data_IF_142460578812
#
_entry.id   IF_142460578812
#
_cell.length_a   1.000
_cell.length_b   1.000
_cell.length_c   1.000
_cell.angle_alpha   90.00
_cell.angle_beta   90.00
_cell.angle_gamma   90.00
#
_symmetry.space_group_name_H-M   'P 1'
#
loop_
_entity.id
_entity.type
_entity.pdbx_description
1 polymer ?
#
# COMPACT_ATOMS: atom_id res chain seq x y z
N UNK A 1 17.61 -43.73 -5.22
CA UNK A 1 17.51 -43.68 -4.15
C UNK A 1 17.83 -42.30 -3.64
N UNK A 2 16.78 -42.20 -3.25
CA UNK A 2 17.00 -40.50 -2.32
C UNK A 2 17.80 -40.34 -1.10
N UNK A 3 19.15 -39.78 -1.38
CA UNK A 3 19.58 -39.56 -0.13
C UNK A 3 19.35 -38.64 1.27
N UNK A 4 18.83 -39.38 1.95
CA UNK A 4 17.95 -38.52 2.92
C UNK A 4 18.60 -37.65 4.23
N UNK A 5 19.73 -37.27 3.89
CA UNK A 5 20.85 -36.35 4.83
C UNK A 5 20.71 -34.95 3.94
N UNK A 6 20.23 -34.80 3.20
CA UNK A 6 20.32 -33.02 2.96
C UNK A 6 18.74 -32.68 1.94
N UNK A 7 18.32 -31.69 3.30
CA UNK A 7 17.23 -30.87 2.71
C UNK A 7 17.55 -29.95 1.22
N UNK A 8 16.80 -30.39 0.32
CA UNK A 8 17.05 -29.90 -1.42
C UNK A 8 16.57 -28.45 -1.09
N UNK A 9 16.60 -27.41 -0.83
CA UNK A 9 16.50 -25.72 -0.74
C UNK A 9 17.09 -25.54 0.08
N UNK A 10 17.31 -24.12 -0.30
CA UNK A 10 17.58 -23.13 0.65
C UNK A 10 16.85 -22.85 1.97
N UNK A 11 17.24 -22.96 3.20
CA UNK A 11 16.31 -22.45 4.08
C UNK A 11 15.95 -21.46 4.36
N UNK A 12 14.37 -21.32 4.83
CA UNK A 12 13.80 -20.15 4.93
C UNK A 12 14.68 -19.20 5.26
N UNK A 13 14.71 -18.18 4.60
CA UNK A 13 15.81 -16.78 5.17
C UNK A 13 14.79 -16.23 6.01
N UNK A 14 15.36 -15.26 6.84
CA UNK A 14 14.97 -13.79 7.64
C UNK A 14 14.90 -12.97 6.21
N UNK A 15 14.18 -12.74 5.63
CA UNK A 15 13.61 -11.25 4.80
C UNK A 15 14.07 -9.94 5.85
N UNK A 16 15.04 -9.62 4.71
CA UNK A 16 15.35 -8.27 4.96
C UNK A 16 14.32 -6.94 5.50
N UNK A 17 14.66 -6.32 6.78
CA UNK A 17 13.58 -5.52 7.25
C UNK A 17 12.42 -4.63 6.55
N UNK A 18 13.19 -4.15 5.05
CA UNK A 18 12.11 -3.08 4.45
C UNK A 18 11.16 -4.84 3.28
N UNK A 19 11.77 -5.39 2.81
CA UNK A 19 10.99 -6.13 2.24
C UNK A 19 10.14 -7.19 3.50
N UNK A 20 10.07 -7.32 4.91
CA UNK A 20 9.24 -7.29 5.86
C UNK A 20 7.79 -6.24 5.94
N UNK A 21 8.75 -5.04 5.96
CA UNK A 21 8.05 -3.39 6.24
C UNK A 21 6.50 -3.87 5.38
N UNK A 22 6.58 -3.83 3.70
CA UNK A 22 5.76 -3.59 2.90
C UNK A 22 4.55 -3.90 3.23
N UNK A 23 3.77 -4.98 3.38
CA UNK A 23 2.11 -5.03 3.72
C UNK A 23 2.06 -4.01 4.99
N UNK A 24 3.24 -4.22 6.07
CA UNK A 24 2.37 -3.47 7.11
C UNK A 24 2.01 -1.44 6.76
N UNK A 25 3.06 -1.35 5.49
CA UNK A 25 3.43 0.17 4.88
C UNK A 25 1.78 0.16 4.15
N UNK A 26 1.60 -0.72 3.22
CA UNK A 26 0.06 -1.08 2.93
C UNK A 26 -0.71 -0.63 3.29
N UNK A 27 -1.03 -1.26 4.57
CA UNK A 27 -2.28 -1.23 5.76
C UNK A 27 -2.56 0.14 6.42
N UNK A 28 -0.89 0.42 6.59
CA UNK A 28 -0.89 1.69 7.27
C UNK A 28 -1.31 2.90 6.11
N UNK A 29 -0.90 2.97 5.14
CA UNK A 29 -1.66 3.79 3.95
C UNK A 29 -2.92 3.48 3.72
N UNK A 30 -3.53 2.47 3.41
CA UNK A 30 -5.14 2.45 3.21
C UNK A 30 -6.23 2.69 5.02
N UNK A 31 -5.86 2.87 5.95
CA UNK A 31 -6.14 3.03 7.15
C UNK A 31 -6.10 4.67 7.30
N UNK A 32 -4.73 5.45 7.06
CA UNK A 32 -4.71 6.61 7.21
C UNK A 32 -5.60 7.46 5.97
N UNK A 33 -5.96 6.77 4.45
CA UNK A 33 -6.56 7.04 3.72
C UNK A 33 -8.11 7.01 4.20
N UNK A 34 -8.39 6.13 4.59
CA UNK A 34 -9.74 6.09 5.58
C UNK A 34 -9.88 7.25 6.84
N UNK A 35 -8.66 7.27 7.47
CA UNK A 35 -8.80 8.66 8.49
C UNK A 35 -8.86 9.93 7.63
N UNK A 36 -8.50 9.74 6.91
CA UNK A 36 -8.44 11.42 6.00
C UNK A 36 -10.06 11.88 5.49
N UNK A 37 -10.04 10.46 4.90
CA UNK A 37 -11.71 10.88 4.16
C UNK A 37 -12.75 11.30 5.95
N UNK A 38 -13.04 10.27 6.80
CA UNK A 38 -13.09 10.61 7.92
C UNK A 38 -13.29 11.99 8.90
N UNK A 39 -11.90 12.68 8.74
CA UNK A 39 -11.87 14.02 9.07
C UNK A 39 -12.73 15.04 8.21
N UNK A 40 -12.49 14.80 6.45
CA UNK A 40 -13.19 15.73 5.76
C UNK A 40 -14.57 15.91 6.16
N UNK A 41 -15.18 14.56 6.75
CA UNK A 41 -17.02 14.40 7.00
C UNK A 41 -17.26 15.44 8.51
N UNK A 42 -15.97 14.89 9.23
CA UNK A 42 -16.18 15.50 10.69
C UNK A 42 -16.50 14.64 11.84
N UNK A 43 -15.84 14.59 12.89
CA UNK A 43 -15.73 14.00 14.06
C UNK A 43 -16.91 13.11 14.10
N UNK A 44 -18.25 13.79 14.64
CA UNK A 44 -19.43 13.55 14.77
C UNK A 44 -20.29 12.67 13.60
N UNK A 45 -20.16 13.08 12.16
CA UNK A 45 -20.83 12.02 11.28
C UNK A 45 -20.04 10.93 10.97
N UNK A 46 -18.61 11.25 11.21
CA UNK A 46 -17.48 9.73 10.84
C UNK A 46 -18.37 9.09 12.28
N UNK A 47 -18.71 9.35 13.07
CA UNK A 47 -19.29 8.15 14.44
C UNK A 47 -20.86 8.07 14.10
N UNK A 48 -21.52 8.67 13.36
CA UNK A 48 -23.00 8.01 13.16
C UNK A 48 -22.79 7.08 11.69
N UNK A 49 -21.91 7.76 10.76
CA UNK A 49 -21.59 6.69 9.35
C UNK A 49 -21.12 5.55 9.44
N UNK A 50 -19.77 6.02 10.57
CA UNK A 50 -18.86 4.58 10.01
C UNK A 50 -18.68 4.30 11.29
N UNK A 51 -18.83 4.22 12.87
CA UNK A 51 -18.90 3.89 14.01
C UNK A 51 -17.14 4.16 14.36
N UNK A 52 -16.94 4.83 13.47
CA UNK A 52 -15.09 5.55 13.83
C UNK A 52 -15.09 6.41 14.92
N UNK A 53 -14.65 6.29 16.11
CA UNK A 53 -14.01 7.04 17.01
C UNK A 53 -13.07 7.53 17.23
N UNK A 54 -12.33 8.86 17.28
CA UNK A 54 -11.26 9.21 17.19
C UNK A 54 -11.19 9.73 18.57
N UNK A 55 -10.05 9.77 19.33
CA UNK A 55 -9.52 10.44 20.28
C UNK A 55 -9.34 12.18 20.34
N UNK A 56 -9.74 12.75 21.20
CA UNK A 56 -8.89 14.25 21.21
C UNK A 56 -7.53 14.57 20.61
N UNK A 57 -6.68 13.93 21.38
CA UNK A 57 -5.21 13.95 20.38
C UNK A 57 -5.13 13.12 19.00
N UNK A 58 -5.94 12.12 18.39
CA UNK A 58 -6.12 11.65 17.48
C UNK A 58 -6.40 12.79 16.39
N UNK A 59 -7.67 13.28 16.89
CA UNK A 59 -7.98 14.23 15.91
C UNK A 59 -7.15 15.53 16.19
N UNK A 60 -6.37 16.03 16.63
CA UNK A 60 -5.45 17.09 16.97
C UNK A 60 -4.65 16.51 15.98
N UNK A 61 -4.09 15.35 16.01
CA UNK A 61 -2.86 15.19 14.90
C UNK A 61 -3.38 15.14 13.79
N UNK A 62 -4.59 14.81 13.34
CA UNK A 62 -5.17 14.66 11.75
C UNK A 62 -5.37 16.21 11.84
N UNK A 63 -5.88 17.13 12.32
CA UNK A 63 -6.00 18.75 12.12
C UNK A 63 -4.53 19.14 11.74
N UNK A 64 -3.53 18.80 12.29
CA UNK A 64 -2.07 19.16 11.85
C UNK A 64 -1.57 19.29 10.55
N UNK A 65 -2.07 17.50 10.70
CA UNK A 65 -1.98 17.07 8.79
C UNK A 65 -2.46 18.04 7.83
N UNK A 66 -3.82 17.61 8.25
CA UNK A 66 -4.51 19.21 7.53
C UNK A 66 -4.46 20.39 7.09
N UNK A 67 -3.39 20.92 8.30
CA UNK A 67 -3.10 22.17 8.56
C UNK A 67 -1.48 22.50 7.39
N UNK A 68 -1.09 21.40 7.90
CA UNK A 68 0.40 21.08 6.76
C UNK A 68 0.01 20.68 5.00
N UNK A 69 -1.15 19.96 4.80
CA UNK A 69 -1.20 19.68 3.39
C UNK A 69 -1.70 21.09 2.56
N UNK A 70 -2.55 22.17 3.39
CA UNK A 70 -3.07 23.34 3.07
C UNK A 70 -2.09 24.27 3.01
N UNK A 71 -1.01 24.64 3.54
CA UNK A 71 0.16 24.69 3.76
C UNK A 71 1.02 24.64 2.26
N UNK A 72 1.18 23.56 1.63
CA UNK A 72 1.94 22.50 0.81
C UNK A 72 1.05 22.91 -0.69
N UNK A 73 -0.42 23.22 -0.67
CA UNK A 73 -0.93 23.63 -1.65
C UNK A 73 -0.46 25.12 -2.33
N UNK A 74 0.38 25.18 -3.39
CA UNK A 74 0.54 25.48 -4.26
C UNK A 74 0.09 25.96 -4.84
N UNK A 75 -0.90 27.13 -5.81
CA UNK A 75 -2.13 27.16 -6.79
C UNK A 75 -1.80 26.29 -7.82
N UNK A 76 -2.48 25.03 -7.58
CA UNK A 76 -2.30 24.05 -9.12
C UNK A 76 -2.70 24.45 -10.30
N UNK A 77 -2.28 24.89 -10.81
CA UNK A 77 -2.40 24.31 -12.59
C UNK A 77 -2.96 23.47 -12.76
N UNK A 78 -4.66 23.11 -12.50
CA UNK A 78 -5.11 21.54 -12.29
C UNK A 78 -5.12 21.27 -13.74
N UNK A 79 -4.00 20.55 -14.10
CA UNK A 79 -4.49 18.62 -14.57
C UNK A 79 -3.16 18.34 -14.84
N UNK A 80 -2.96 17.44 -13.39
CA UNK A 80 -2.42 16.31 -13.33
C UNK A 80 -3.28 14.96 -14.02
N UNK A 81 -2.92 14.82 -14.97
CA UNK A 81 -4.25 13.95 -15.84
C UNK A 81 -4.11 12.57 -15.70
N UNK A 82 -3.86 12.20 -14.39
CA UNK A 82 -3.95 10.75 -13.72
C UNK A 82 -5.09 10.09 -14.07
N UNK A 83 -6.03 10.38 -14.64
CA UNK A 83 -7.14 9.32 -15.33
C UNK A 83 -7.38 9.71 -16.64
N UNK A 84 -5.96 10.09 -17.49
CA UNK A 84 -6.40 9.70 -19.01
C UNK A 84 -5.19 9.15 -19.26
N UNK A 85 -6.22 7.13 -19.21
CA UNK A 85 -5.28 6.67 -19.68
C UNK A 85 -5.59 5.02 -19.20
N UNK A 86 -6.89 4.45 -19.01
CA UNK A 86 -7.26 2.95 -19.02
C UNK A 86 -6.97 2.54 -20.44
N UNK A 87 -5.84 1.95 -21.04
CA UNK A 87 -5.96 1.04 -21.87
C UNK A 87 -5.50 -0.53 -20.88
N UNK A 88 -6.53 -0.94 -21.28
CA UNK A 88 -6.14 -2.83 -21.34
C UNK A 88 -5.37 -3.63 -22.11
N UNK A 89 -4.20 -3.86 -22.25
CA UNK A 89 -3.66 -4.98 -22.77
C UNK A 89 -2.68 -5.95 -22.45
N UNK A 90 -3.87 -7.24 -21.89
CA UNK A 90 -3.46 -8.34 -21.42
C UNK A 90 -2.98 -8.90 -22.66
N UNK A 91 -1.65 -9.00 -22.58
CA UNK A 91 -0.94 -10.39 -23.25
C UNK A 91 -0.13 -11.25 -22.13
N UNK A 92 -0.60 -12.50 -21.56
CA UNK A 92 0.02 -13.98 -21.07
C UNK A 92 1.18 -13.90 -22.41
N UNK A 93 2.84 -14.24 -22.05
CA UNK A 93 3.10 -15.22 -22.51
C UNK A 93 4.56 -14.52 -22.21
N UNK A 94 5.18 -15.30 -21.40
CA UNK A 94 6.58 -15.95 -21.32
C UNK A 94 6.56 -17.16 -21.21
N UNK A 95 6.71 -17.81 -22.36
CA UNK A 95 7.06 -19.48 -21.85
C UNK A 95 8.41 -19.45 -22.05
N UNK A 96 9.16 -19.48 -20.57
CA UNK A 96 10.85 -19.75 -21.22
C UNK A 96 11.10 -21.56 -21.09
N UNK A 97 11.31 -21.93 -22.40
CA UNK A 97 11.60 -22.99 -22.45
C UNK A 97 12.98 -23.61 -21.74
N UNK A 98 12.87 -24.42 -20.95
CA UNK A 98 14.49 -25.35 -20.70
C UNK A 98 14.60 -26.43 -21.81
N UNK A 99 15.44 -25.76 -22.57
CA UNK A 99 16.66 -26.75 -23.09
C UNK A 99 17.04 -27.67 -22.60
N UNK A 100 16.94 -28.96 -22.56
CA UNK A 100 17.12 -30.07 -22.34
C UNK A 100 18.51 -30.37 -23.08
N UNK A 101 19.90 -30.25 -22.73
CA UNK A 101 21.12 -30.04 -23.39
C UNK A 101 21.60 -31.75 -23.04
N UNK A 102 21.08 -32.98 -23.29
CA UNK A 102 21.79 -33.91 -23.28
C UNK A 102 23.83 -34.16 -24.40
N UNK A 103 24.52 -34.29 -23.18
CA UNK A 103 25.19 -34.82 -23.57
C UNK A 103 26.75 -35.47 -22.19
#
# INVERSE_FOLDING_TARGET
SISSTTPSGQPFGRKGKEASMIKYKSVGHRYLGFCWKAYHIGRKEALERWAVRFTDEQWSLLQDIADELERDRVPSSHDSGFFSGRERQATDKDEDEYQDDDN
#
